data_IF_323352595922
#
_entry.id   IF_323352595922
#
_cell.length_a   1.000
_cell.length_b   1.000
_cell.length_c   1.000
_cell.angle_alpha   90.00
_cell.angle_beta   90.00
_cell.angle_gamma   90.00
#
_symmetry.space_group_name_H-M   'P 1'
#
loop_
_entity.id
_entity.type
_entity.pdbx_description
1 polymer ?
#
# COMPACT_ATOMS: atom_id res chain seq x y z
N UNK A 1 19.76 7.48 -2.36
CA UNK A 1 18.45 7.93 -1.55
C UNK A 1 18.14 6.30 -0.63
N UNK A 2 17.67 6.81 0.39
CA UNK A 2 17.55 5.89 1.85
C UNK A 2 16.25 5.55 1.21
N UNK A 3 16.13 4.74 2.40
CA UNK A 3 14.94 4.19 2.92
C UNK A 3 13.67 5.42 3.43
N UNK A 4 14.21 6.15 4.12
CA UNK A 4 13.11 7.01 4.57
C UNK A 4 12.40 8.18 3.64
N UNK A 5 13.73 8.79 2.84
CA UNK A 5 13.84 9.15 1.59
C UNK A 5 12.69 8.83 0.23
N UNK A 6 12.87 7.74 0.41
CA UNK A 6 12.06 6.67 -0.58
C UNK A 6 10.76 6.88 -0.39
N UNK A 7 10.13 6.41 1.08
CA UNK A 7 9.08 6.58 1.54
C UNK A 7 8.22 8.17 1.41
N UNK A 8 8.73 8.82 2.06
CA UNK A 8 8.82 9.97 2.28
C UNK A 8 8.27 10.68 0.71
N UNK A 9 8.84 10.37 -0.63
CA UNK A 9 9.30 10.88 -1.92
C UNK A 9 7.48 9.91 -3.03
N UNK A 10 7.42 8.83 -2.22
CA UNK A 10 6.71 8.13 -3.28
C UNK A 10 5.77 7.21 -2.49
N UNK A 11 5.34 7.16 -1.03
CA UNK A 11 4.41 6.30 -0.18
C UNK A 11 3.87 7.05 0.99
N UNK A 12 4.33 8.14 1.00
CA UNK A 12 3.48 8.97 1.92
C UNK A 12 2.40 10.34 1.44
N UNK A 13 1.16 9.54 1.39
CA UNK A 13 0.05 10.39 0.72
C UNK A 13 -0.73 10.85 2.09
N UNK A 14 -1.79 11.59 1.19
CA UNK A 14 -3.01 11.62 2.56
C UNK A 14 -3.72 11.00 2.72
N UNK A 15 -3.64 10.68 4.34
CA UNK A 15 -5.24 9.79 4.34
C UNK A 15 -5.98 10.50 4.37
N UNK A 16 -7.28 9.14 4.32
CA UNK A 16 -8.44 9.29 4.47
C UNK A 16 -9.05 9.45 6.01
N UNK A 17 -10.50 10.14 6.14
CA UNK A 17 -10.89 10.66 7.55
C UNK A 17 -11.26 9.34 8.38
N UNK A 18 -11.02 8.03 7.51
CA UNK A 18 -11.11 6.61 8.50
C UNK A 18 -9.52 6.20 9.50
N UNK A 19 -8.79 7.03 8.45
CA UNK A 19 -7.65 6.38 9.30
C UNK A 19 -6.70 7.78 10.27
N UNK A 20 -7.18 7.02 11.80
CA UNK A 20 -6.45 7.82 12.63
C UNK A 20 -4.94 7.79 12.90
N UNK A 21 -4.64 7.04 12.15
CA UNK A 21 -3.14 7.34 12.12
C UNK A 21 -2.00 6.14 10.88
N UNK A 22 -1.49 7.17 10.15
CA UNK A 22 -0.90 6.92 9.09
C UNK A 22 0.50 6.32 9.19
N UNK A 23 0.79 6.53 7.74
CA UNK A 23 2.68 6.64 7.65
C UNK A 23 3.08 6.73 8.51
N UNK A 24 4.12 6.64 9.49
CA UNK A 24 5.13 7.24 10.13
C UNK A 24 5.19 6.38 11.51
N UNK A 25 4.88 5.65 11.57
CA UNK A 25 5.12 4.92 12.92
C UNK A 25 4.51 2.86 12.53
N UNK A 26 5.03 2.09 13.88
CA UNK A 26 5.07 0.94 13.37
C UNK A 26 3.75 0.05 12.82
N UNK A 27 2.51 0.92 12.93
CA UNK A 27 1.57 0.11 12.41
C UNK A 27 0.29 1.62 11.85
N UNK A 28 -0.41 0.84 11.53
CA UNK A 28 -1.58 2.08 11.02
C UNK A 28 -3.19 2.09 12.00
N UNK A 29 -3.59 3.05 12.22
CA UNK A 29 -4.69 3.04 12.95
C UNK A 29 -5.99 3.58 12.15
N UNK A 30 -7.03 2.70 11.70
CA UNK A 30 -8.26 2.72 10.85
C UNK A 30 -9.70 2.16 11.95
N UNK A 31 -10.41 3.51 11.59
CA UNK A 31 -11.71 3.11 12.49
C UNK A 31 -12.58 2.41 11.78
N UNK A 32 -13.31 1.50 12.28
CA UNK A 32 -14.45 1.16 11.67
C UNK A 32 -15.64 1.72 11.95
N UNK A 33 -16.49 2.43 10.98
CA UNK A 33 -17.52 2.85 10.94
C UNK A 33 -18.66 1.92 11.93
N UNK A 34 -19.62 2.43 12.64
CA UNK A 34 -20.56 1.23 13.09
C UNK A 34 -21.37 0.64 12.47
N UNK A 35 -21.62 -0.48 13.33
CA UNK A 35 -22.34 -2.02 11.96
C UNK A 35 -21.45 -2.47 10.59
N UNK A 36 -20.23 -2.20 10.83
CA UNK A 36 -19.54 -2.60 9.73
C UNK A 36 -18.12 -3.63 10.41
N UNK A 37 -17.78 -4.02 9.33
CA UNK A 37 -16.36 -4.87 9.59
C UNK A 37 -15.34 -4.50 8.73
N UNK A 38 -14.01 -4.26 9.61
CA UNK A 38 -12.78 -4.03 8.78
C UNK A 38 -12.53 -5.89 8.13
N UNK A 39 -12.42 -5.67 6.95
CA UNK A 39 -11.59 -6.84 6.11
C UNK A 39 -10.18 -6.49 5.59
N UNK A 40 -9.50 -7.53 5.54
CA UNK A 40 -7.64 -7.09 5.01
C UNK A 40 -7.30 -8.35 4.44
N UNK A 41 -6.69 -8.10 3.23
CA UNK A 41 -6.23 -9.45 2.45
C UNK A 41 -5.06 -8.73 1.90
N UNK A 42 -4.05 -9.36 1.83
CA UNK A 42 -3.02 -9.88 1.19
C UNK A 42 -2.35 -10.55 0.24
N UNK A 43 -1.79 -9.73 -0.69
CA UNK A 43 -1.26 -10.69 -1.47
C UNK A 43 0.41 -10.08 -2.35
N UNK A 44 1.08 -11.11 -2.99
CA UNK A 44 2.00 -10.92 -3.36
C UNK A 44 2.59 -11.04 -4.37
N UNK A 45 2.90 -10.00 -5.73
CA UNK A 45 3.73 -10.63 -6.72
C UNK A 45 4.96 -11.00 -6.81
N UNK A 46 5.25 -11.70 -7.73
CA UNK A 46 6.79 -12.41 -8.07
C UNK A 46 7.34 -12.41 -9.22
N UNK A 47 8.09 -11.19 -9.82
CA UNK A 47 8.69 -11.22 -10.99
C UNK A 47 8.67 -12.70 -11.52
N UNK A 48 8.51 -13.08 -12.82
CA UNK A 48 8.62 -14.52 -13.74
C UNK A 48 7.62 -15.40 -13.05
N UNK A 49 6.94 -15.30 -12.14
CA UNK A 49 5.60 -15.38 -11.42
C UNK A 49 4.50 -14.91 -11.81
N UNK A 50 4.29 -13.88 -11.41
CA UNK A 50 3.05 -13.12 -11.39
C UNK A 50 3.12 -12.16 -12.31
N UNK A 51 4.38 -11.78 -13.18
CA UNK A 51 4.38 -10.38 -14.36
C UNK A 51 5.86 -10.90 -14.41
N UNK A 52 5.78 -10.75 -16.06
CA UNK A 52 7.29 -10.78 -16.90
C UNK A 52 8.42 -9.93 -16.43
N UNK A 53 9.52 -10.32 -16.78
CA UNK A 53 10.82 -9.28 -16.43
C UNK A 53 10.56 -7.71 -17.08
N UNK A 54 10.01 -8.00 -17.65
CA UNK A 54 9.98 -6.36 -18.79
C UNK A 54 8.57 -5.78 -18.54
N UNK A 55 8.08 -6.29 -17.71
CA UNK A 55 6.88 -5.13 -17.48
C UNK A 55 6.49 -4.21 -16.39
N UNK A 56 6.29 -2.64 -17.27
CA UNK A 56 6.48 -1.29 -16.68
C UNK A 56 6.04 -1.47 -15.44
N UNK A 57 6.85 -0.16 -14.68
CA UNK A 57 7.06 -0.05 -13.30
C UNK A 57 5.33 0.06 -12.90
N UNK A 58 4.64 1.06 -13.94
CA UNK A 58 3.32 1.44 -13.97
C UNK A 58 2.25 0.16 -14.34
N UNK A 59 2.25 -0.81 -14.63
CA UNK A 59 2.09 -1.78 -15.31
C UNK A 59 1.85 -2.79 -13.96
N UNK A 60 3.07 -3.30 -13.33
CA UNK A 60 3.66 -4.03 -11.73
C UNK A 60 2.57 -3.11 -11.11
N UNK A 61 2.58 -1.78 -10.78
CA UNK A 61 1.70 -0.91 -9.79
C UNK A 61 0.24 -1.38 -9.76
N UNK A 62 -0.56 -0.77 -10.93
CA UNK A 62 -1.62 -1.75 -11.27
C UNK A 62 -2.40 -2.89 -11.00
N UNK A 63 -1.62 -3.68 -11.28
CA UNK A 63 -1.52 -5.30 -10.99
C UNK A 63 -1.65 -5.47 -9.50
N UNK A 64 -0.45 -4.89 -8.72
CA UNK A 64 -0.54 -4.65 -7.20
C UNK A 64 -2.09 -4.75 -6.52
N UNK A 65 -2.46 -3.68 -6.84
CA UNK A 65 -3.76 -2.95 -6.26
C UNK A 65 -4.90 -3.66 -7.06
N UNK A 66 -5.23 -4.19 -8.25
CA UNK A 66 -6.61 -4.76 -9.08
C UNK A 66 -6.78 -6.08 -8.39
#
# INVERSE_FOLDING_TARGET
MNEFKLIERYFNWACYHSVSLGVGDDCAIIDATPNTQIVTSVDTLIEGVHFPKNTSAADIAYKALA
#
